data_IF_708228946330
#
_entry.id   IF_708228946330
#
_cell.length_a   1.000
_cell.length_b   1.000
_cell.length_c   1.000
_cell.angle_alpha   90.00
_cell.angle_beta   90.00
_cell.angle_gamma   90.00
#
_symmetry.space_group_name_H-M   'P 1'
#
loop_
_entity.id
_entity.type
_entity.pdbx_description
1 polymer ?
#
# COMPACT_ATOMS: atom_id res chain seq x y z
N UNK A 1 -14.59 -4.20 -3.72
CA UNK A 1 -13.68 -3.83 -2.98
C UNK A 1 -12.35 -4.26 -3.09
N UNK A 2 -11.59 -3.81 -4.05
CA UNK A 2 -10.11 -3.97 -4.39
C UNK A 2 -8.95 -4.04 -3.29
N UNK A 3 -7.73 -4.65 -3.71
CA UNK A 3 -6.81 -4.73 -2.39
C UNK A 3 -5.62 -3.99 -3.49
N UNK A 4 -5.16 -2.73 -3.30
CA UNK A 4 -4.16 -2.45 -3.59
C UNK A 4 -2.80 -2.46 -2.42
N UNK A 5 -1.71 -2.51 -3.50
CA UNK A 5 -0.66 -2.14 -2.93
C UNK A 5 0.47 -0.60 -3.64
N UNK A 6 0.99 -0.19 -2.86
CA UNK A 6 1.47 1.17 -3.64
C UNK A 6 3.03 1.57 -3.15
N UNK A 7 3.91 1.55 -3.90
CA UNK A 7 5.15 2.09 -4.53
C UNK A 7 5.64 3.53 -4.84
N UNK A 8 6.28 3.78 -3.63
CA UNK A 8 6.60 5.50 -3.58
C UNK A 8 5.39 6.38 -2.42
N UNK A 9 5.18 5.81 -1.58
CA UNK A 9 4.32 6.58 -1.06
C UNK A 9 4.36 7.80 -0.31
N UNK A 10 5.73 8.43 -0.42
CA UNK A 10 6.46 9.32 -0.14
C UNK A 10 6.34 10.56 -1.20
N UNK A 11 6.16 9.66 -2.39
CA UNK A 11 6.31 10.72 -3.91
C UNK A 11 5.59 11.58 -3.61
N UNK A 12 5.72 12.75 -4.09
CA UNK A 12 4.72 14.38 -4.64
C UNK A 12 3.92 13.48 -5.07
N UNK A 13 3.74 12.69 -6.02
CA UNK A 13 1.94 11.80 -6.60
C UNK A 13 1.63 11.52 -5.98
N UNK A 14 1.92 10.61 -4.75
CA UNK A 14 1.62 9.72 -3.65
C UNK A 14 -0.13 9.71 -3.25
N UNK A 15 -0.08 11.45 -2.73
CA UNK A 15 -1.54 11.43 -1.97
C UNK A 15 -2.66 11.03 -3.41
N UNK A 16 -2.55 11.47 -4.71
CA UNK A 16 -3.27 11.50 -5.47
C UNK A 16 -4.07 9.58 -5.97
N UNK A 17 -2.91 8.87 -5.64
CA UNK A 17 -3.28 7.92 -5.44
C UNK A 17 -3.89 7.20 -4.18
N UNK A 18 -3.88 7.75 -3.14
CA UNK A 18 -4.01 7.39 -1.83
C UNK A 18 -5.52 8.30 -2.00
N UNK A 19 -5.83 9.18 -2.77
CA UNK A 19 -7.02 9.25 -2.87
C UNK A 19 -8.18 8.81 -3.43
N UNK A 20 -7.86 8.05 -4.86
CA UNK A 20 -8.25 7.52 -5.68
C UNK A 20 -8.99 6.69 -5.19
N UNK A 21 -7.85 5.84 -4.68
CA UNK A 21 -8.39 4.36 -3.88
C UNK A 21 -9.26 4.84 -2.97
N UNK A 22 -9.36 5.25 -2.02
CA UNK A 22 -10.42 5.51 -0.91
C UNK A 22 -11.74 5.88 -1.61
N UNK A 23 -11.70 6.90 -2.57
CA UNK A 23 -12.76 7.58 -3.10
C UNK A 23 -13.50 6.63 -4.40
N UNK A 24 -12.77 5.40 -4.11
CA UNK A 24 -13.19 4.28 -5.14
C UNK A 24 -13.53 3.11 -4.49
N UNK A 25 -13.44 3.38 -2.83
CA UNK A 25 -14.16 1.68 -1.23
C UNK A 25 -13.52 1.10 -2.04
N UNK A 26 -11.79 1.38 -2.29
CA UNK A 26 -11.09 0.08 -2.19
C UNK A 26 -10.42 0.34 -0.77
N UNK A 27 -9.41 -0.82 -0.91
CA UNK A 27 -8.59 -0.47 0.21
C UNK A 27 -6.78 -0.78 -0.01
N UNK A 28 -6.15 -0.06 0.72
CA UNK A 28 -4.52 -0.14 0.76
C UNK A 28 -3.97 -1.21 1.57
N UNK A 29 -3.30 -2.07 1.51
CA UNK A 29 -2.92 -3.15 2.31
C UNK A 29 -1.60 -3.00 2.48
N UNK A 30 -0.66 -2.50 1.66
CA UNK A 30 0.96 -1.94 1.86
C UNK A 30 1.12 -0.54 1.56
N UNK A 31 2.30 -0.27 1.56
CA UNK A 31 2.97 0.63 1.38
C UNK A 31 4.68 0.24 1.10
N UNK A 32 5.32 1.14 -0.29
CA UNK A 32 6.58 0.87 0.11
C UNK A 32 7.03 2.76 -0.30
N UNK A 33 8.51 3.13 0.63
CA UNK A 33 8.95 4.20 0.00
C UNK A 33 10.38 3.83 0.98
N UNK A 34 11.26 4.31 0.45
CA UNK A 34 12.62 4.18 0.72
C UNK A 34 12.38 5.13 2.05
N UNK A 35 12.15 6.26 2.27
CA UNK A 35 11.40 7.08 3.30
C UNK A 35 10.86 6.77 4.39
N UNK A 36 11.25 6.98 5.23
CA UNK A 36 9.95 6.74 6.06
C UNK A 36 9.24 8.36 6.67
N UNK A 37 9.45 9.28 6.03
CA UNK A 37 8.54 10.41 6.38
C UNK A 37 7.00 9.90 5.19
N UNK A 38 6.40 9.53 5.58
CA UNK A 38 5.05 8.84 4.90
C UNK A 38 4.02 9.29 5.82
N UNK A 39 3.85 9.98 7.16
CA UNK A 39 2.43 10.05 7.93
C UNK A 39 1.48 10.24 6.97
N UNK A 40 1.74 10.88 5.45
CA UNK A 40 0.06 11.25 5.06
C UNK A 40 -0.84 10.01 4.79
N UNK A 41 -0.63 9.10 4.77
CA UNK A 41 -0.37 7.67 4.35
C UNK A 41 -1.75 7.31 5.59
N UNK A 42 -1.45 7.47 6.88
CA UNK A 42 -2.73 7.35 7.88
C UNK A 42 -3.47 8.30 8.01
N UNK A 43 -3.87 9.30 7.31
CA UNK A 43 -5.29 10.42 6.36
C UNK A 43 -6.07 9.42 5.68
N UNK A 44 -5.60 8.43 5.55
CA UNK A 44 -6.19 7.78 3.93
C UNK A 44 -6.42 6.23 4.56
N UNK A 45 -5.33 5.35 4.94
CA UNK A 45 -5.04 4.29 5.33
C UNK A 45 -4.15 3.84 6.42
N UNK A 46 -4.67 3.72 7.31
CA UNK A 46 -4.00 3.94 8.99
C UNK A 46 -3.47 2.36 9.13
N UNK A 47 -4.54 1.54 8.75
CA UNK A 47 -3.98 -0.28 8.97
C UNK A 47 -3.46 -0.73 7.43
N UNK A 48 -2.68 0.66 6.83
CA UNK A 48 -2.15 -0.24 5.45
C UNK A 48 -0.19 -0.67 6.35
N UNK A 49 0.44 -1.75 6.24
CA UNK A 49 1.29 -1.87 6.42
C UNK A 49 2.47 -1.03 5.67
N UNK A 50 3.51 -0.60 6.28
CA UNK A 50 4.61 0.17 5.71
C UNK A 50 5.93 -0.34 5.57
N UNK A 51 6.84 -0.52 4.68
CA UNK A 51 8.26 -1.00 4.85
C UNK A 51 8.94 -0.05 3.65
N UNK A 52 10.15 0.09 4.43
CA UNK A 52 11.35 0.82 3.48
C UNK A 52 12.23 0.01 2.64
N UNK A 53 12.13 -1.60 2.81
CA UNK A 53 12.82 -2.25 1.84
C UNK A 53 12.05 -3.14 1.12
N UNK A 54 12.45 -3.20 -0.04
CA UNK A 54 11.49 -4.14 -0.97
C UNK A 54 10.91 -5.60 -0.75
N UNK A 55 12.50 -5.89 -0.43
CA UNK A 55 12.44 -7.48 0.12
C UNK A 55 11.14 -7.96 1.03
N UNK A 56 11.33 -6.98 1.95
CA UNK A 56 10.28 -6.90 3.31
C UNK A 56 8.63 -6.53 2.67
N UNK A 57 8.64 -6.18 1.85
CA UNK A 57 7.43 -5.64 0.97
C UNK A 57 6.90 -6.95 0.57
N UNK A 58 7.88 -7.15 -0.89
CA UNK A 58 7.87 -8.54 -1.32
C UNK A 58 7.08 -9.68 -0.70
N UNK A 59 7.82 -9.94 0.34
CA UNK A 59 7.91 -10.97 1.36
C UNK A 59 6.27 -10.95 1.77
N UNK A 60 5.79 -9.86 1.84
CA UNK A 60 4.43 -9.77 3.20
C UNK A 60 3.70 -9.99 1.98
N UNK A 61 3.79 -9.38 0.37
CA UNK A 61 2.57 -9.64 -0.50
C UNK A 61 2.66 -11.21 -0.79
N UNK A 62 3.94 -11.58 -1.17
CA UNK A 62 3.93 -13.09 -0.67
C UNK A 62 3.07 -14.38 -0.06
N UNK A 63 3.30 -13.40 1.10
CA UNK A 63 2.77 -14.26 2.15
C UNK A 63 0.99 -14.33 1.92
N UNK A 64 0.31 -13.16 2.02
CA UNK A 64 -0.90 -12.76 1.92
C UNK A 64 -1.37 -13.54 0.38
N UNK A 65 -0.42 -13.55 -0.48
CA UNK A 65 -1.25 -14.42 -1.57
C UNK A 65 -1.41 -15.87 -1.21
N UNK A 66 -0.48 -16.59 -0.36
CA UNK A 66 -0.60 -17.75 0.22
C UNK A 66 -1.45 -18.37 1.18
N UNK A 67 -1.64 -17.44 2.07
CA UNK A 67 -2.98 -17.63 2.77
C UNK A 67 -4.24 -17.47 2.49
N UNK A 68 -4.48 -17.27 1.19
CA UNK A 68 -5.96 -17.05 1.03
C UNK A 68 -6.71 -15.75 1.51
N UNK A 69 -5.68 -14.81 2.54
CA UNK A 69 -6.23 -13.73 3.30
C UNK A 69 -6.81 -12.94 2.05
N UNK A 70 -6.46 -12.79 1.15
CA UNK A 70 -6.56 -11.98 -0.24
C UNK A 70 -5.33 -11.24 -1.12
N UNK A 71 -5.78 -11.59 -2.46
CA UNK A 71 -4.52 -11.03 -2.97
C UNK A 71 -4.66 -9.76 -3.49
N UNK A 72 -3.10 -9.53 -3.52
CA UNK A 72 -3.33 -7.74 -3.84
C UNK A 72 -3.68 -7.92 -5.61
N UNK A 73 -5.01 -7.10 -5.86
CA UNK A 73 -5.30 -7.03 -6.92
C UNK A 73 -4.10 -6.04 -7.98
N UNK A 74 -3.87 -4.81 -7.39
CA UNK A 74 -3.18 -3.73 -8.13
C UNK A 74 -1.93 -3.84 -7.56
N UNK A 75 -0.54 -3.09 -7.72
CA UNK A 75 0.17 -2.55 -7.37
C UNK A 75 0.13 -1.10 -8.21
N UNK A 76 0.33 -0.17 -7.81
CA UNK A 76 0.04 1.22 -8.17
C UNK A 76 1.26 2.36 -8.11
#
# INVERSE_FOLDING_TARGET
>A
MKKFALIGVGGYVAPRHLRAIKETENSLVAALDKNDSVGIIDSYFPNADFFTEFERFDRHLDKLRRKNKGHIDYVT
#
